data_IF_638542662297
#
_entry.id   IF_638542662297
#
_cell.length_a   1.000
_cell.length_b   1.000
_cell.length_c   1.000
_cell.angle_alpha   90.00
_cell.angle_beta   90.00
_cell.angle_gamma   90.00
#
_symmetry.space_group_name_H-M   'P 1'
#
loop_
_entity.id
_entity.type
_entity.pdbx_description
1 polymer ?
#
# COMPACT_ATOMS: atom_id res chain seq x y z
N UNK A 1 -48.75 59.20 32.85
CA UNK A 1 -47.47 58.90 32.41
C UNK A 1 -47.17 58.11 31.51
N UNK A 2 -47.20 58.11 30.15
CA UNK A 2 -46.73 56.63 29.26
C UNK A 2 -47.69 55.79 28.78
N UNK A 3 -48.13 56.44 27.44
CA UNK A 3 -48.40 55.48 26.20
C UNK A 3 -48.35 53.97 26.22
N UNK A 4 -49.60 53.79 25.30
CA UNK A 4 -49.91 52.55 24.45
C UNK A 4 -48.80 52.88 22.95
N UNK A 5 -48.66 51.24 22.31
CA UNK A 5 -49.60 50.57 21.66
C UNK A 5 -48.58 48.88 20.98
N UNK A 6 -50.29 48.37 20.48
CA UNK A 6 -50.44 46.90 20.67
C UNK A 6 -49.65 46.59 19.03
N UNK A 7 -49.69 45.22 18.63
CA UNK A 7 -49.42 43.52 17.90
C UNK A 7 -48.35 43.71 17.18
N UNK A 8 -47.88 42.63 16.20
CA UNK A 8 -48.47 41.39 16.10
C UNK A 8 -47.76 40.11 16.54
N UNK A 9 -48.38 39.09 16.18
CA UNK A 9 -48.36 37.51 16.26
C UNK A 9 -47.20 36.96 15.01
N UNK A 10 -46.54 36.02 15.55
CA UNK A 10 -45.88 35.44 14.04
C UNK A 10 -45.00 33.88 14.39
N UNK A 11 -45.97 32.98 14.50
CA UNK A 11 -45.50 32.03 14.77
C UNK A 11 -44.37 31.57 14.31
N UNK A 12 -42.76 30.75 14.44
CA UNK A 12 -41.85 30.81 14.09
C UNK A 12 -41.61 29.39 13.93
N UNK A 13 -41.94 28.75 13.21
CA UNK A 13 -41.77 27.18 13.05
C UNK A 13 -39.75 27.32 12.95
N UNK A 14 -39.91 25.95 14.13
CA UNK A 14 -38.17 25.50 14.03
C UNK A 14 -37.74 24.57 12.74
N UNK A 15 -36.81 25.11 12.33
CA UNK A 15 -36.33 24.23 11.10
C UNK A 15 -36.11 23.13 11.40
N UNK A 16 -36.41 21.96 10.44
CA UNK A 16 -36.10 20.92 10.86
C UNK A 16 -34.67 20.89 10.98
N UNK A 17 -33.81 20.01 11.37
CA UNK A 17 -32.42 19.34 11.24
C UNK A 17 -32.30 18.52 10.29
N UNK A 18 -30.86 18.96 9.79
CA UNK A 18 -30.54 17.85 8.68
C UNK A 18 -30.01 15.92 9.29
N UNK A 19 -31.41 15.11 8.61
CA UNK A 19 -30.91 13.85 9.25
C UNK A 19 -29.38 13.65 8.99
N UNK A 20 -29.03 12.78 10.21
CA UNK A 20 -27.91 11.88 10.31
C UNK A 20 -27.54 11.34 9.08
N UNK A 21 -27.55 10.90 7.92
CA UNK A 21 -27.03 10.10 7.14
C UNK A 21 -26.30 10.71 5.48
N UNK A 22 -25.15 11.36 5.51
CA UNK A 22 -24.45 11.22 4.93
C UNK A 22 -23.05 10.70 5.29
N UNK A 23 -22.86 8.77 5.53
CA UNK A 23 -21.41 8.34 5.46
C UNK A 23 -21.91 7.24 4.71
N UNK A 24 -21.66 6.90 3.42
CA UNK A 24 -21.40 6.17 2.26
C UNK A 24 -21.38 6.69 0.97
N UNK A 25 -20.48 7.40 0.36
CA UNK A 25 -20.49 7.61 -0.90
C UNK A 25 -19.28 7.79 -1.32
N UNK A 26 -18.77 6.59 -1.90
CA UNK A 26 -17.42 6.33 -2.84
C UNK A 26 -16.32 6.52 -2.64
N UNK A 27 -15.81 5.73 -1.84
CA UNK A 27 -14.55 4.92 -2.02
C UNK A 27 -14.48 4.32 -3.56
N UNK A 28 -13.90 5.26 -4.27
CA UNK A 28 -13.64 4.23 -5.60
C UNK A 28 -12.08 3.56 -5.82
N UNK A 29 -12.65 2.59 -6.05
CA UNK A 29 -11.69 1.37 -6.09
C UNK A 29 -10.83 1.38 -6.93
N UNK A 30 -9.12 1.65 -6.67
CA UNK A 30 -8.28 2.50 -7.60
C UNK A 30 -8.30 1.30 -8.98
N UNK A 31 -8.33 1.96 -10.48
CA UNK A 31 -8.77 1.04 -11.60
C UNK A 31 -7.31 0.14 -11.75
N UNK A 32 -6.68 -0.03 -10.64
CA UNK A 32 -5.30 -1.43 -10.81
C UNK A 32 -4.30 -0.46 -10.80
N UNK A 33 -3.51 -0.29 -10.03
CA UNK A 33 -2.43 0.83 -10.03
C UNK A 33 -1.23 -0.43 -10.10
N UNK A 34 -0.77 -0.75 -10.92
CA UNK A 34 0.76 -1.25 -11.54
C UNK A 34 1.77 -0.55 -11.03
N UNK A 35 2.50 -1.69 -9.77
CA UNK A 35 3.92 -1.36 -9.13
C UNK A 35 4.78 -1.66 -10.05
N UNK A 36 6.21 -1.55 -10.41
CA UNK A 36 7.27 -2.51 -10.48
C UNK A 36 8.84 -1.51 -9.87
N UNK A 37 9.74 -2.75 -9.74
CA UNK A 37 11.18 -2.20 -8.67
C UNK A 37 11.55 -3.15 -9.05
N UNK A 38 12.89 -2.55 -8.49
CA UNK A 38 14.10 -3.37 -8.48
C UNK A 38 14.99 -3.24 -7.39
N UNK A 39 15.72 -4.70 -7.03
CA UNK A 39 16.50 -4.31 -6.10
C UNK A 39 17.77 -5.24 -6.94
N UNK A 40 19.15 -5.36 -6.29
CA UNK A 40 20.12 -6.16 -6.36
C UNK A 40 20.07 -7.45 -5.38
N UNK A 41 20.14 -8.64 -6.18
CA UNK A 41 20.48 -9.79 -5.29
C UNK A 41 21.81 -9.92 -4.97
N UNK A 42 22.28 -10.58 -3.88
CA UNK A 42 23.84 -11.00 -4.16
C UNK A 42 24.11 -12.28 -4.64
N UNK A 43 25.34 -12.61 -5.44
CA UNK A 43 25.06 -13.31 -6.05
C UNK A 43 25.84 -14.71 -5.43
N UNK A 44 25.80 -14.64 -3.89
CA UNK A 44 25.99 -15.77 -2.98
C UNK A 44 24.76 -16.38 -2.45
N UNK A 45 23.65 -15.50 -2.52
CA UNK A 45 22.08 -15.76 -2.21
C UNK A 45 21.64 -16.43 -3.08
N UNK A 46 21.52 -16.55 -4.60
CA UNK A 46 20.80 -17.07 -5.76
C UNK A 46 20.21 -18.03 -5.44
N UNK A 47 20.80 -19.30 -5.53
CA UNK A 47 19.95 -20.13 -4.97
C UNK A 47 18.80 -20.20 -3.65
N UNK A 48 19.43 -20.04 -2.44
CA UNK A 48 18.77 -19.61 -1.26
C UNK A 48 18.02 -18.95 -1.32
N UNK A 49 17.57 -17.59 -2.48
CA UNK A 49 16.49 -16.67 -2.52
C UNK A 49 15.41 -17.36 -3.50
N UNK A 50 15.85 -18.51 -4.61
CA UNK A 50 15.16 -18.89 -5.08
C UNK A 50 14.06 -20.07 -4.33
N UNK A 51 14.76 -20.88 -3.27
CA UNK A 51 14.68 -21.55 -2.50
C UNK A 51 13.19 -21.16 -1.45
N UNK A 52 14.07 -20.34 -0.89
CA UNK A 52 12.61 -19.98 0.05
C UNK A 52 11.37 -19.22 -0.82
N UNK A 53 11.57 -18.50 -1.98
CA UNK A 53 10.16 -17.99 -2.51
C UNK A 53 9.71 -19.09 -3.32
N UNK A 54 10.06 -20.54 -3.53
CA UNK A 54 9.06 -21.47 -3.52
C UNK A 54 8.30 -21.85 -2.79
N UNK A 55 8.25 -21.73 -0.97
CA UNK A 55 7.62 -21.94 -0.09
C UNK A 55 8.20 -20.83 0.42
N UNK A 56 7.06 -19.70 -0.37
CA UNK A 56 6.52 -18.44 0.95
C UNK A 56 5.91 -19.39 1.83
N UNK A 57 6.06 -18.21 3.36
CA UNK A 57 5.32 -18.87 4.29
C UNK A 57 3.78 -18.31 3.95
N UNK A 58 2.88 -19.02 4.35
CA UNK A 58 1.36 -18.75 4.37
C UNK A 58 1.12 -17.72 4.97
N UNK A 59 1.56 -16.84 6.06
CA UNK A 59 1.30 -15.80 6.57
C UNK A 59 1.60 -14.52 5.96
N UNK A 60 2.89 -14.53 5.38
CA UNK A 60 3.53 -13.32 4.54
C UNK A 60 2.05 -13.69 2.98
N UNK A 61 2.11 -14.60 2.53
CA UNK A 61 0.85 -14.79 1.40
C UNK A 61 -0.31 -14.24 1.70
N UNK A 62 -0.68 -14.65 2.88
CA UNK A 62 -2.31 -14.44 3.47
C UNK A 62 -2.34 -12.54 3.48
N UNK A 63 -0.76 -11.42 4.05
CA UNK A 63 -0.96 -10.35 4.53
C UNK A 63 -0.88 -9.72 3.06
N UNK A 64 -0.79 -10.40 2.17
CA UNK A 64 -0.33 -10.02 0.66
C UNK A 64 -1.85 -9.74 0.02
N UNK A 65 -2.44 -11.00 0.13
CA UNK A 65 -3.82 -10.94 -0.21
C UNK A 65 -4.44 -9.65 0.73
N UNK A 66 -4.13 -9.48 1.86
CA UNK A 66 -4.94 -9.13 2.65
C UNK A 66 -4.88 -7.38 2.14
N UNK A 67 -3.80 -6.72 2.02
CA UNK A 67 -3.37 -5.50 1.70
C UNK A 67 -3.60 -5.61 -0.16
N UNK A 68 -4.63 -6.06 -0.33
CA UNK A 68 -4.81 -6.12 -2.01
C UNK A 68 -3.87 -6.18 -3.39
N UNK A 69 -2.93 -6.63 -3.00
CA UNK A 69 -1.86 -7.11 -3.86
C UNK A 69 -1.95 -8.04 -4.63
N UNK A 70 -1.94 -7.97 -6.07
CA UNK A 70 -2.68 -9.35 -7.14
C UNK A 70 -1.13 -9.38 -8.26
N UNK A 71 -1.68 -10.23 -8.68
CA UNK A 71 -0.59 -10.50 -9.89
C UNK A 71 0.71 -10.14 -9.80
N UNK A 72 1.36 -10.66 -8.44
CA UNK A 72 2.51 -10.48 -8.01
C UNK A 72 3.91 -11.29 -8.33
N UNK A 73 4.22 -10.72 -9.26
CA UNK A 73 5.67 -11.83 -9.50
C UNK A 73 7.12 -11.02 -9.33
N UNK A 74 8.33 -12.12 -9.44
CA UNK A 74 10.11 -11.30 -8.98
C UNK A 74 10.63 -12.34 -10.01
N UNK A 75 11.50 -11.66 -10.66
CA UNK A 75 11.82 -11.99 -11.94
C UNK A 75 13.52 -12.09 -11.43
N UNK A 76 14.32 -12.93 -12.26
CA UNK A 76 15.85 -12.92 -11.60
C UNK A 76 16.36 -12.42 -13.10
N UNK A 77 16.97 -11.71 -13.18
CA UNK A 77 18.09 -11.34 -14.47
C UNK A 77 19.74 -11.50 -13.94
N UNK A 78 20.04 -13.04 -14.66
CA UNK A 78 21.88 -13.41 -13.60
C UNK A 78 22.94 -12.57 -14.37
N UNK A 79 22.61 -11.43 -15.24
CA UNK A 79 24.05 -11.09 -15.25
C UNK A 79 23.89 -10.01 -14.74
N UNK A 80 23.19 -9.14 -14.65
CA UNK A 80 23.57 -8.02 -13.46
C UNK A 80 22.93 -8.16 -11.97
N UNK A 81 22.33 -9.19 -11.56
CA UNK A 81 21.60 -10.15 -10.76
C UNK A 81 20.52 -8.99 -9.88
N UNK A 82 19.95 -8.52 -11.17
CA UNK A 82 18.11 -7.67 -11.17
C UNK A 82 17.03 -8.47 -10.68
N UNK A 83 16.62 -8.44 -8.96
CA UNK A 83 15.58 -8.70 -9.17
C UNK A 83 14.43 -7.78 -9.20
N UNK A 84 13.57 -7.64 -10.41
CA UNK A 84 12.30 -7.40 -10.74
C UNK A 84 11.40 -8.05 -10.12
N UNK A 85 10.36 -6.54 -9.36
CA UNK A 85 8.75 -7.27 -8.94
C UNK A 85 8.32 -6.29 -9.34
N UNK A 86 7.23 -7.37 -9.57
CA UNK A 86 5.67 -6.46 -10.06
C UNK A 86 4.51 -6.93 -9.90
N UNK A 87 3.49 -6.12 -9.23
CA UNK A 87 2.29 -6.67 -8.88
C UNK A 87 1.11 -5.15 -9.04
N UNK A 88 -0.15 -5.87 -8.84
CA UNK A 88 -1.44 -4.50 -9.14
C UNK A 88 -2.01 -4.78 -7.66
N UNK A 89 -2.03 -3.36 -7.59
CA UNK A 89 -2.98 -3.31 -6.16
C UNK A 89 -4.14 -2.84 -6.56
N UNK A 90 -5.08 -3.16 -6.29
CA UNK A 90 -6.32 -2.97 -6.60
C UNK A 90 -7.20 -2.93 -5.38
N UNK A 91 -7.21 -2.13 -4.03
CA UNK A 91 -7.37 -2.29 -3.18
C UNK A 91 -8.00 0.02 -3.30
N UNK A 92 -8.24 0.34 -1.84
CA UNK A 92 -8.98 2.01 -1.76
C UNK A 92 -7.79 3.04 -1.58
N UNK A 93 -6.74 2.55 -0.51
CA UNK A 93 -5.82 3.20 0.03
C UNK A 93 -4.58 2.09 0.26
N UNK A 94 -3.44 2.91 -0.97
CA UNK A 94 -2.19 1.70 -0.78
C UNK A 94 -1.60 2.57 0.13
N UNK A 95 -1.45 3.53 0.91
CA UNK A 95 -0.33 3.74 1.68
C UNK A 95 -0.76 3.07 2.50
N UNK A 96 -2.17 3.25 3.58
CA UNK A 96 -3.06 2.31 4.38
C UNK A 96 -2.41 1.04 4.71
N UNK A 97 -2.37 0.32 2.81
CA UNK A 97 -2.08 -1.39 3.30
C UNK A 97 -0.61 -1.51 3.27
N UNK A 98 -0.02 -0.70 2.91
CA UNK A 98 1.62 -0.72 2.79
C UNK A 98 2.21 -0.57 4.13
N UNK A 99 1.28 0.64 5.21
CA UNK A 99 1.79 0.40 6.27
C UNK A 99 1.01 -0.65 7.11
N UNK A 100 -0.36 -1.26 6.83
CA UNK A 100 -0.85 -2.44 7.44
C UNK A 100 0.52 -4.10 7.02
N UNK A 101 1.12 -3.82 5.92
CA UNK A 101 2.08 -4.51 5.74
C UNK A 101 3.25 -4.79 6.64
N UNK A 102 3.71 -3.74 7.11
CA UNK A 102 5.06 -3.21 7.89
C UNK A 102 4.84 -3.45 9.43
N UNK A 103 3.11 -3.40 9.72
CA UNK A 103 3.31 -3.75 10.74
C UNK A 103 3.28 -5.32 11.02
N UNK A 104 2.82 -5.81 10.24
CA UNK A 104 2.85 -7.61 10.46
C UNK A 104 4.13 -8.00 10.94
N UNK A 105 4.75 -8.82 12.03
CA UNK A 105 5.09 -9.30 12.94
C UNK A 105 6.11 -10.33 11.27
N UNK A 106 5.34 -11.13 10.99
CA UNK A 106 5.54 -12.16 10.17
C UNK A 106 6.50 -11.74 9.09
N UNK A 107 5.54 -10.68 8.57
CA UNK A 107 6.50 -9.92 6.96
C UNK A 107 7.57 -9.48 7.72
N UNK A 108 7.73 -9.35 8.85
CA UNK A 108 9.02 -8.17 8.93
C UNK A 108 9.96 -9.30 8.99
N UNK A 109 10.04 -10.34 9.57
CA UNK A 109 10.51 -11.65 9.94
C UNK A 109 11.08 -11.81 8.60
N UNK A 110 9.98 -12.14 7.68
CA UNK A 110 10.18 -12.68 6.32
C UNK A 110 11.31 -11.44 5.32
N UNK A 111 10.81 -10.34 5.64
CA UNK A 111 11.79 -9.10 5.11
C UNK A 111 13.35 -9.43 5.73
N UNK A 112 13.40 -9.29 7.11
CA UNK A 112 14.77 -9.24 7.57
C UNK A 112 15.71 -10.59 6.64
N UNK A 113 15.04 -11.61 6.54
CA UNK A 113 15.67 -12.59 5.94
C UNK A 113 16.15 -12.04 4.77
N UNK A 114 15.17 -11.89 3.61
CA UNK A 114 14.96 -11.70 2.59
C UNK A 114 16.35 -10.36 2.25
N UNK A 115 16.10 -9.48 3.00
CA UNK A 115 16.79 -8.10 2.69
C UNK A 115 18.29 -8.50 3.28
N UNK A 116 18.86 -9.41 3.83
CA UNK A 116 19.91 -10.17 4.02
C UNK A 116 20.33 -10.67 2.69
N UNK A 117 19.76 -11.32 1.91
CA UNK A 117 19.84 -11.49 0.41
C UNK A 117 20.10 -10.67 -0.54
N UNK A 118 19.81 -9.49 0.12
CA UNK A 118 19.50 -8.29 -1.07
C UNK A 118 20.91 -7.33 -0.76
N UNK A 119 20.80 -6.67 -2.00
CA UNK A 119 21.33 -5.02 -1.55
C UNK A 119 20.25 -4.02 -2.34
N UNK A 120 20.44 -2.66 -1.29
CA UNK A 120 19.15 -1.71 -2.19
C UNK A 120 20.19 -0.47 -3.13
N UNK A 121 19.18 -0.59 -4.60
CA UNK A 121 20.01 0.51 -5.19
C UNK A 121 19.55 2.24 -5.13
N UNK A 122 18.76 2.03 -3.78
CA UNK A 122 18.54 3.41 -3.34
C UNK A 122 19.31 3.97 -2.22
N UNK A 123 20.31 5.19 -2.82
CA UNK A 123 21.11 5.45 -1.51
C UNK A 123 20.29 6.03 0.02
N UNK A 124 20.69 5.35 1.18
CA UNK A 124 20.47 5.45 2.56
C UNK A 124 19.26 4.83 2.88
N UNK A 125 19.17 3.53 2.37
CA UNK A 125 18.09 2.70 2.26
C UNK A 125 18.34 1.82 3.35
N UNK A 126 17.76 1.54 4.74
CA UNK A 126 18.26 0.61 5.74
C UNK A 126 17.99 -0.94 5.56
N UNK A 127 16.76 -1.38 5.42
CA UNK A 127 15.70 -2.43 4.92
C UNK A 127 14.52 -2.18 4.78
N UNK A 128 13.71 -2.99 4.21
CA UNK A 128 12.50 -3.17 3.85
C UNK A 128 10.92 -2.65 4.69
N UNK A 129 11.47 -2.69 6.27
CA UNK A 129 11.20 -1.86 7.45
C UNK A 129 10.85 -0.86 7.58
N UNK A 130 11.88 0.19 7.15
CA UNK A 130 12.42 1.63 7.36
C UNK A 130 10.95 1.95 6.65
N UNK A 131 10.84 1.85 5.41
CA UNK A 131 9.48 2.79 4.59
C UNK A 131 10.39 3.60 3.52
N UNK A 132 11.04 4.47 4.30
CA UNK A 132 11.79 5.63 3.60
C UNK A 132 13.27 6.11 4.12
N UNK A 133 14.18 5.97 3.30
CA UNK A 133 13.81 5.80 1.43
C UNK A 133 13.69 4.25 1.91
N UNK A 134 12.71 3.76 0.66
CA UNK A 134 12.67 2.55 0.39
C UNK A 134 13.99 1.39 0.15
N UNK A 135 13.24 0.03 0.49
CA UNK A 135 14.40 -0.70 -0.02
C UNK A 135 14.44 -1.32 -1.40
N UNK A 136 13.24 -1.34 -2.07
CA UNK A 136 12.76 -1.67 -3.00
C UNK A 136 13.15 -0.28 -4.19
N UNK A 137 14.16 -0.21 -5.10
CA UNK A 137 14.05 0.91 -6.00
C UNK A 137 12.50 1.02 -7.15
N UNK A 138 11.84 2.30 -7.07
CA UNK A 138 10.88 2.07 -7.93
C UNK A 138 11.56 2.21 -9.47
N UNK A 139 10.72 2.29 -10.62
CA UNK A 139 10.53 2.53 -11.82
C UNK A 139 9.39 3.07 -12.25
N UNK A 140 9.58 3.30 -13.35
CA UNK A 140 8.84 4.76 -14.17
C UNK A 140 7.69 3.34 -15.16
N UNK A 141 6.49 3.18 -15.53
CA UNK A 141 5.43 2.85 -16.45
C UNK A 141 5.45 3.71 -17.38
N UNK A 142 5.92 3.55 -18.31
CA UNK A 142 6.05 4.46 -19.44
C UNK A 142 4.89 3.80 -20.70
N UNK A 143 5.06 2.79 -20.57
CA UNK A 143 3.60 2.41 -21.72
C UNK A 143 3.05 1.38 -21.13
N UNK A 144 1.07 1.09 -21.44
CA UNK A 144 0.42 -0.20 -20.98
C UNK A 144 -0.59 -0.44 -22.16
N UNK A 145 -1.17 -1.25 -22.30
CA UNK A 145 -2.35 -1.87 -23.31
C UNK A 145 -2.61 -2.99 -22.52
N UNK A 146 -4.38 -2.54 -22.50
CA UNK A 146 -5.28 -3.62 -21.73
C UNK A 146 -5.25 -4.99 -23.46
#
# INVERSE_FOLDING_TARGET
>A
MWSKPSSPSTGTSSPPQPGANQRDSTRQRTSGKRVAQIVKLKPEFVAKYKEVHAAVWPEVLQQIKVCNIRDYSIFHEPDSGILFATFKYVGYDYEGDMERMRENPKVREWWAMTDGFQESLVPGAKNSESGDPSWWKGVEEVFYTT
#
